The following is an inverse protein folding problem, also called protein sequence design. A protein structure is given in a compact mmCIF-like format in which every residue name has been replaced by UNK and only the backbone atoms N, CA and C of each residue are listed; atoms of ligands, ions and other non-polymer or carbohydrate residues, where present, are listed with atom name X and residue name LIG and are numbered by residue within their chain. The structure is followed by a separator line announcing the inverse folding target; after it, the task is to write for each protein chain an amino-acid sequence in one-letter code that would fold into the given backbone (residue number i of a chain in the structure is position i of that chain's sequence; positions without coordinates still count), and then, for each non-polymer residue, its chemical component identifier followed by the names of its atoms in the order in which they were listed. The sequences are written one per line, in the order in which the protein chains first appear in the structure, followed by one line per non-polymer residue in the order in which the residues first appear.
data_IF_384701851021
#
_entry.id   IF_384701851021
#
_cell.length_a   1.000
_cell.length_b   1.000
_cell.length_c   1.000
_cell.angle_alpha   90.00
_cell.angle_beta   90.00
_cell.angle_gamma   90.00
#
_symmetry.space_group_name_H-M   'P 1'
#
loop_
_entity.id
_entity.type
_entity.pdbx_description
1 polymer ?
#
# COMPACT_ATOMS: atom_id res chain seq x y z
N UNK A 1 5.31 4.38 10.58
CA UNK A 1 5.66 4.11 9.23
C UNK A 1 5.44 4.18 7.58
N UNK A 2 6.20 5.03 6.77
CA UNK A 2 5.23 5.33 5.35
C UNK A 2 5.80 3.80 4.33
N UNK A 3 4.65 3.52 3.55
CA UNK A 3 4.30 2.72 2.76
C UNK A 3 3.79 2.81 1.64
N UNK A 4 4.26 2.28 0.40
CA UNK A 4 3.94 2.42 -0.80
C UNK A 4 3.01 1.27 -1.28
N UNK A 5 2.01 0.83 -1.84
CA UNK A 5 1.54 -0.22 -2.66
C UNK A 5 1.61 -0.03 -3.86
N UNK A 6 1.88 -1.28 -4.60
CA UNK A 6 1.50 -1.15 -6.14
C UNK A 6 0.89 -2.23 -6.14
N UNK A 7 0.14 -2.21 -7.16
CA UNK A 7 -1.11 -3.38 -7.24
C UNK A 7 -2.02 -3.32 -8.06
N UNK A 8 -2.36 -4.78 -8.21
CA UNK A 8 -2.92 -4.70 -9.67
C UNK A 8 -4.51 -5.21 -9.06
N UNK A 9 -5.31 -4.95 -10.05
CA UNK A 9 -6.99 -5.47 -9.81
C UNK A 9 -7.62 -6.42 -10.95
N UNK A 10 -8.00 -7.65 -10.00
CA UNK A 10 -8.40 -8.64 -11.33
C UNK A 10 -9.56 -8.00 -11.76
N UNK A 11 -9.27 -8.65 -13.09
CA UNK A 11 -10.15 -8.33 -14.16
C UNK A 11 -12.24 -8.50 -13.90
N UNK A 12 -12.15 -9.50 -12.89
CA UNK A 12 -13.42 -9.94 -12.30
C UNK A 12 -13.97 -8.31 -11.38
N UNK A 13 -12.73 -7.78 -11.11
CA UNK A 13 -13.17 -6.53 -10.01
C UNK A 13 -12.94 -5.02 -11.29
N UNK A 14 -12.61 -5.20 -12.24
CA UNK A 14 -13.11 -3.58 -12.45
C UNK A 14 -13.54 -3.14 -13.04
N UNK A 15 -15.24 -3.66 -13.38
CA UNK A 15 -16.45 -3.48 -13.21
C UNK A 15 -17.08 -2.73 -11.44
N UNK A 16 -16.53 -3.47 -10.71
CA UNK A 16 -17.03 -3.11 -9.29
C UNK A 16 -15.87 -2.49 -8.30
N UNK A 17 -15.33 -1.37 -9.14
CA UNK A 17 -14.23 -0.44 -8.54
C UNK A 17 -14.35 0.25 -6.79
N UNK A 18 -16.18 0.61 -6.69
CA UNK A 18 -16.30 1.29 -5.48
C UNK A 18 -16.76 0.21 -4.77
N UNK A 19 -16.92 -1.01 -5.28
CA UNK A 19 -17.26 -1.48 -4.02
C UNK A 19 -15.61 -2.16 -3.26
N UNK A 20 -14.91 -2.52 -4.00
CA UNK A 20 -13.46 -3.17 -3.89
C UNK A 20 -13.31 -1.79 -2.60
N UNK A 21 -13.52 -0.95 -3.13
CA UNK A 21 -12.49 0.19 -2.79
C UNK A 21 -12.81 1.07 -1.43
N UNK A 22 -14.34 0.86 -1.11
CA UNK A 22 -14.96 0.85 0.12
C UNK A 22 -14.75 -0.46 1.13
N UNK A 23 -14.35 -1.72 0.70
CA UNK A 23 -14.11 -2.77 1.23
C UNK A 23 -12.64 -2.77 1.72
N UNK A 24 -10.89 -2.20 0.59
CA UNK A 24 -9.95 -2.09 1.18
C UNK A 24 -10.20 -0.93 2.05
N UNK A 25 -10.88 0.18 2.07
CA UNK A 25 -10.70 1.30 2.93
C UNK A 25 -11.18 0.59 4.12
N UNK A 26 -12.14 0.06 4.44
CA UNK A 26 -12.56 -0.57 5.83
C UNK A 26 -11.53 -1.41 6.26
N UNK A 27 -10.39 -2.17 5.85
CA UNK A 27 -9.92 -2.89 5.88
C UNK A 27 -8.42 -1.89 6.58
N UNK A 28 -8.58 -1.26 5.55
CA UNK A 28 -7.02 -0.47 6.39
C UNK A 28 -7.51 0.28 7.66
N UNK A 29 -8.93 0.92 7.77
CA UNK A 29 -8.81 1.61 8.86
C UNK A 29 -8.67 0.32 10.20
N UNK A 30 -9.19 -0.60 9.64
CA UNK A 30 -9.27 -1.81 10.87
C UNK A 30 -7.70 -2.10 10.97
N UNK A 31 -7.04 -2.23 10.24
CA UNK A 31 -5.62 -2.34 10.34
C UNK A 31 -4.68 -1.05 11.10
N UNK A 32 -5.37 0.05 11.12
CA UNK A 32 -4.54 0.95 11.60
C UNK A 32 -3.75 1.80 10.52
N UNK A 33 -4.32 1.67 9.44
CA UNK A 33 -3.28 1.93 8.52
C UNK A 33 -4.03 3.34 7.59
N UNK A 34 -2.95 4.77 7.71
CA UNK A 34 -3.95 5.42 6.95
C UNK A 34 -3.92 6.10 5.50
N UNK A 35 -4.51 5.86 4.79
CA UNK A 35 -4.75 5.89 3.44
C UNK A 35 -4.03 7.64 2.80
N UNK A 36 -3.11 7.86 2.49
CA UNK A 36 -2.55 9.08 2.43
C UNK A 36 -2.68 9.41 0.52
N UNK A 37 -2.84 8.89 -0.18
CA UNK A 37 -3.04 8.76 -1.73
C UNK A 37 -3.27 7.65 -2.25
N UNK A 38 -4.21 7.60 -2.80
CA UNK A 38 -4.04 7.18 -4.24
C UNK A 38 -4.61 7.16 -5.56
N UNK A 39 -3.55 6.57 -6.54
CA UNK A 39 -3.32 7.12 -7.94
C UNK A 39 -3.80 5.36 -8.57
N UNK A 40 -4.67 5.69 -9.77
CA UNK A 40 -4.83 4.02 -10.80
C UNK A 40 -3.63 5.03 -11.85
N UNK A 41 -3.26 3.88 -12.21
CA UNK A 41 -1.89 3.68 -13.32
C UNK A 41 -2.65 2.78 -14.59
N UNK A 42 -2.02 3.00 -15.50
CA UNK A 42 -1.58 1.90 -16.47
C UNK A 42 -0.49 1.68 -16.86
N UNK A 43 -0.79 0.02 -16.83
CA UNK A 43 1.13 -0.19 -17.17
C UNK A 43 0.82 -1.76 -16.14
N UNK A 44 2.31 -2.09 -16.03
CA UNK A 44 2.68 -3.36 -14.94
C UNK A 44 1.46 -3.12 -13.56
N UNK A 45 0.79 -2.41 -12.91
CA UNK A 45 0.82 -2.25 -11.83
C UNK A 45 -0.93 -1.20 -12.08
N UNK A 46 -2.18 -1.32 -11.64
CA UNK A 46 -3.18 -0.47 -11.87
C UNK A 46 -3.40 0.71 -10.80
N UNK A 47 -2.58 0.14 -9.50
CA UNK A 47 -2.87 1.84 -8.71
C UNK A 47 -1.34 1.21 -7.92
N UNK A 48 -1.45 2.67 -7.35
CA UNK A 48 -0.58 3.12 -6.22
C UNK A 48 -1.35 3.94 -5.29
N UNK A 49 -0.99 3.49 -3.97
CA UNK A 49 -0.94 3.74 -2.93
C UNK A 49 0.13 4.39 -1.88
N UNK A 50 -0.35 5.47 -1.24
CA UNK A 50 0.69 6.07 -0.42
C UNK A 50 -0.03 5.78 0.90
N UNK A 51 0.54 4.76 1.95
CA UNK A 51 -0.16 5.11 3.49
C UNK A 51 1.04 5.24 4.48
N UNK A 52 0.18 5.48 5.35
CA UNK A 52 0.91 5.44 7.03
C UNK A 52 0.31 4.00 7.93
N UNK A 53 1.22 3.17 8.52
CA UNK A 53 1.29 1.96 8.77
C UNK A 53 1.98 2.31 10.44
N UNK A 54 1.23 1.19 11.39
CA UNK A 54 2.21 0.99 12.73
C UNK A 54 2.95 0.66 12.43
N UNK A 55 3.03 -0.30 11.25
CA UNK A 55 4.68 -1.75 11.19
C UNK A 55 4.14 -2.35 9.99
N UNK A 56 5.11 -3.17 9.88
CA UNK A 56 5.21 -4.08 8.94
C UNK A 56 3.90 -5.11 8.86
N UNK A 57 3.30 -5.63 10.29
CA UNK A 57 2.78 -6.93 10.00
C UNK A 57 1.24 -6.50 9.95
N UNK A 58 1.02 -5.04 9.60
CA UNK A 58 -0.24 -4.23 9.55
C UNK A 58 0.00 -4.24 7.81
N UNK A 59 0.20 -3.85 7.37
CA UNK A 59 0.71 -3.23 5.46
C UNK A 59 0.85 -5.05 5.34
N UNK A 60 1.33 -6.33 6.14
CA UNK A 60 1.67 -7.45 5.66
C UNK A 60 -0.06 -8.19 5.49
N UNK A 61 -0.45 -8.05 6.83
CA UNK A 61 -2.33 -8.39 7.19
C UNK A 61 -2.69 -8.15 5.59
N UNK A 62 -2.92 -6.91 5.53
CA UNK A 62 -3.88 -6.09 4.47
C UNK A 62 -3.21 -6.85 2.96
N UNK A 63 -1.83 -6.71 2.48
CA UNK A 63 -1.75 -7.12 1.73
C UNK A 63 -2.09 -8.60 1.11
N UNK A 64 -2.09 -9.53 2.46
CA UNK A 64 -2.65 -11.31 2.25
C UNK A 64 -4.25 -11.14 2.64
N UNK A 65 -4.94 -10.30 3.11
CA UNK A 65 -6.75 -10.03 2.97
C UNK A 65 -7.20 -9.48 1.70
N UNK A 66 -6.11 -8.84 0.88
CA UNK A 66 -6.26 -8.27 -0.65
C UNK A 66 -6.29 -9.99 -1.54
N UNK A 67 -5.45 -10.27 -1.24
CA UNK A 67 -5.38 -11.67 -2.19
C UNK A 67 -5.63 -12.30 -1.86
N UNK A 68 -6.38 -12.57 -0.71
CA UNK A 68 -7.39 -13.85 -0.40
C UNK A 68 -9.02 -13.49 -0.79
N UNK A 69 -9.17 -12.35 -0.81
CA UNK A 69 -10.19 -11.49 -1.85
C UNK A 69 -10.38 -12.08 -2.89
N UNK A 70 -9.37 -12.09 -3.53
CA UNK A 70 -9.31 -12.34 -5.10
C UNK A 70 -9.08 -10.91 -6.07
N UNK A 71 -9.11 -9.77 -4.90
CA UNK A 71 -9.00 -8.35 -6.01
C UNK A 71 -8.29 -8.20 -6.31
N UNK A 72 -6.85 -9.00 -6.08
CA UNK A 72 -5.62 -8.47 -7.17
C UNK A 72 -4.22 -8.84 -6.46
N UNK A 73 -3.19 -8.69 -6.55
CA UNK A 73 -2.21 -9.03 -5.83
C UNK A 73 -1.57 -7.05 -5.51
N UNK A 74 -0.52 -7.38 -4.72
CA UNK A 74 0.15 -5.88 -4.46
C UNK A 74 1.59 -6.26 -4.01
N UNK A 75 2.24 -5.37 -4.14
CA UNK A 75 3.51 -5.29 -4.23
C UNK A 75 3.97 -4.28 -2.59
N UNK A 76 4.29 -4.72 -1.66
CA UNK A 76 4.43 -3.51 -0.27
C UNK A 76 6.22 -3.24 -0.55
N UNK A 77 6.09 -1.74 -0.31
CA UNK A 77 7.68 -1.26 -0.57
C UNK A 77 7.71 -0.36 0.76
N UNK A 78 8.55 -0.43 2.02
CA UNK A 78 9.04 0.51 2.62
C UNK A 78 9.12 1.95 1.47
N UNK A 79 8.87 3.15 2.57
CA UNK A 79 9.44 4.32 1.74
C UNK A 79 9.99 5.48 2.89
N UNK A 80 10.84 5.83 2.16
CA UNK A 80 11.37 6.72 3.02
C UNK A 80 11.85 8.35 2.34
N UNK A 81 11.90 9.25 3.20
CA UNK A 81 11.84 10.49 2.48
C UNK A 81 13.20 10.77 2.53
N UNK A 82 13.54 12.18 2.14
CA UNK A 82 14.65 12.49 1.45
C UNK A 82 15.58 12.97 3.37
N UNK A 83 15.02 13.17 3.80
CA UNK A 83 15.92 13.42 5.44
C UNK A 83 16.38 11.88 6.06
N UNK A 84 15.57 10.65 5.53
CA UNK A 84 16.04 9.58 6.01
C UNK A 84 17.33 9.29 4.73
N UNK A 85 17.41 9.30 3.85
CA UNK A 85 18.08 9.11 2.82
C UNK A 85 19.73 10.35 3.61
N UNK A 86 19.50 11.53 3.99
CA UNK A 86 20.17 11.84 4.30
C UNK A 86 21.06 11.61 5.37
N UNK A 87 20.18 11.13 6.89
CA UNK A 87 20.60 10.40 8.34
C UNK A 87 21.58 9.66 7.76
N UNK A 88 21.28 8.44 6.48
CA UNK A 88 21.63 7.14 6.26
C UNK A 88 22.99 7.15 6.04
N UNK A 89 23.44 8.85 5.31
CA UNK A 89 24.32 8.56 4.31
C UNK A 89 25.36 9.41 4.65
N UNK A 90 25.25 10.38 5.58
CA UNK A 90 26.11 11.42 6.68
C UNK A 90 25.96 10.94 7.87
N UNK A 91 25.82 9.43 8.72
CA UNK A 91 25.90 8.97 9.71
C UNK A 91 27.50 8.81 10.14
N UNK A 92 27.81 9.86 11.50
CA UNK A 92 28.98 9.89 11.72
C UNK A 92 29.78 8.95 11.82
N UNK A 93 30.54 9.18 11.83
CA UNK A 93 31.25 8.05 12.16
C UNK A 93 31.64 7.99 13.93
N UNK A 94 32.25 7.08 13.86
CA UNK A 94 32.10 6.72 15.05
C UNK A 94 33.00 6.84 15.31
#
# INVERSE_FOLDING_TARGET
MKYIFLGTIDSTWLSKQGERYLKASAKLKQLGIKLESVYYTQGQYDFVDVVEAPGPEAVLAFSIWYSNKGYGRMQTLPAFGAQDIRKATTKKKK
#
